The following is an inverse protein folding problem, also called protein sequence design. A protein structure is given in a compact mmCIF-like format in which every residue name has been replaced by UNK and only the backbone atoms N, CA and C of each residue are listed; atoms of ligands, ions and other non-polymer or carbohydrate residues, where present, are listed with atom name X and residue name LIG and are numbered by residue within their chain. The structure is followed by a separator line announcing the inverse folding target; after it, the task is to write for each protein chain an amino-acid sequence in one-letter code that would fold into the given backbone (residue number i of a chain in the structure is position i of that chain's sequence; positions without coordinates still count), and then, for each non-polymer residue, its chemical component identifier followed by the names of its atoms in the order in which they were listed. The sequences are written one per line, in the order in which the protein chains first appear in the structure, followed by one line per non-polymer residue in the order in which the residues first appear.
data_IF_822445013641
#
_entry.id   IF_822445013641
#
_cell.length_a   1.000
_cell.length_b   1.000
_cell.length_c   1.000
_cell.angle_alpha   90.00
_cell.angle_beta   90.00
_cell.angle_gamma   90.00
#
_symmetry.space_group_name_H-M   'P 1'
#
loop_
_entity.id
_entity.type
_entity.pdbx_description
1 polymer ?
#
# COMPACT_ATOMS: atom_id res chain seq x y z
N UNK A 1 -12.27 4.89 -12.17
CA UNK A 1 -12.31 6.05 -11.18
C UNK A 1 -11.77 5.43 -9.52
N UNK A 2 -10.51 6.30 -9.42
CA UNK A 2 -10.04 6.27 -8.13
C UNK A 2 -10.91 6.38 -7.26
N UNK A 3 -11.07 5.62 -6.19
CA UNK A 3 -12.07 5.39 -5.09
C UNK A 3 -12.15 6.48 -4.07
N UNK A 4 -10.64 6.73 -3.46
CA UNK A 4 -10.54 7.97 -2.04
C UNK A 4 -10.12 9.13 -3.11
N UNK A 5 -10.53 10.10 -3.41
CA UNK A 5 -9.86 11.60 -3.07
C UNK A 5 -8.34 12.11 -2.84
N UNK A 6 -7.63 12.79 -3.91
CA UNK A 6 -6.74 13.14 -2.86
C UNK A 6 -5.96 12.82 -1.54
N UNK A 7 -5.59 12.84 -1.12
CA UNK A 7 -4.86 13.33 0.18
C UNK A 7 -5.05 14.48 0.74
N UNK A 8 -6.11 14.67 2.09
CA UNK A 8 -6.15 16.00 2.47
C UNK A 8 -5.30 16.82 3.06
N UNK A 9 -4.86 17.29 3.14
CA UNK A 9 -2.98 18.30 3.47
C UNK A 9 -3.78 19.58 3.82
N UNK A 10 -2.94 20.60 4.60
CA UNK A 10 -2.97 21.73 5.02
C UNK A 10 -2.60 22.58 3.64
N UNK A 11 -2.93 24.04 3.17
CA UNK A 11 -1.87 24.42 1.89
C UNK A 11 -0.79 24.60 2.21
N UNK A 12 -0.30 25.08 3.19
CA UNK A 12 1.53 25.14 3.41
C UNK A 12 2.44 23.66 3.05
N UNK A 13 1.47 22.65 3.55
CA UNK A 13 2.40 21.73 3.76
C UNK A 13 2.15 21.21 2.31
N UNK A 14 1.26 21.08 1.61
CA UNK A 14 1.52 21.08 -0.10
C UNK A 14 1.87 21.55 -0.77
N UNK A 15 2.17 22.62 -0.53
CA UNK A 15 3.08 23.77 -1.13
C UNK A 15 4.84 23.44 -1.12
N UNK A 16 4.78 23.18 0.70
CA UNK A 16 6.09 23.24 1.11
C UNK A 16 6.53 21.13 0.22
N UNK A 17 5.81 20.41 0.44
CA UNK A 17 6.11 19.18 -0.74
C UNK A 17 6.16 19.16 -2.09
N UNK A 18 5.34 19.88 -2.65
CA UNK A 18 5.58 21.05 -4.02
C UNK A 18 6.68 21.41 -4.28
N UNK A 19 7.30 21.95 -3.71
CA UNK A 19 8.75 22.46 -3.53
C UNK A 19 9.98 21.78 -3.91
N UNK A 20 9.48 20.41 -2.85
CA UNK A 20 10.53 19.51 -2.49
C UNK A 20 10.89 18.52 -3.83
N UNK A 21 9.32 17.88 -4.65
CA UNK A 21 9.58 17.52 -5.54
C UNK A 21 9.42 18.36 -7.05
N UNK A 22 9.39 19.08 -6.56
CA UNK A 22 9.69 20.04 -8.08
C UNK A 22 11.17 21.02 -8.08
N UNK A 23 12.13 19.97 -7.46
CA UNK A 23 13.43 20.85 -7.23
C UNK A 23 14.16 21.35 -8.52
N UNK A 24 15.24 21.83 -8.91
CA UNK A 24 15.70 22.01 -9.82
C UNK A 24 16.23 20.47 -10.95
N UNK A 25 16.52 19.80 -10.23
CA UNK A 25 17.36 18.65 -10.08
C UNK A 25 16.42 17.97 -11.21
N UNK A 26 14.90 17.57 -10.49
CA UNK A 26 13.93 16.72 -10.96
C UNK A 26 13.40 17.70 -12.39
N UNK A 27 13.15 18.93 -12.18
CA UNK A 27 12.62 19.65 -13.60
C UNK A 27 13.72 19.66 -14.61
N UNK A 28 14.99 19.86 -14.53
CA UNK A 28 15.37 19.10 -15.34
C UNK A 28 15.96 17.92 -16.10
N UNK A 29 15.63 16.81 -15.30
CA UNK A 29 16.11 15.32 -15.50
C UNK A 29 14.30 15.04 -15.99
N UNK A 30 13.22 15.41 -15.59
CA UNK A 30 11.58 15.15 -16.25
C UNK A 30 11.07 16.87 -16.15
N UNK A 31 10.39 16.95 -17.48
CA UNK A 31 10.12 18.15 -17.88
C UNK A 31 8.85 18.96 -16.35
N UNK A 32 8.75 20.16 -16.40
CA UNK A 32 7.97 20.64 -15.58
C UNK A 32 6.83 20.08 -15.00
N UNK A 33 6.13 20.10 -16.50
CA UNK A 33 4.99 19.39 -16.59
C UNK A 33 4.62 18.02 -16.10
N UNK A 34 5.42 17.47 -16.02
CA UNK A 34 5.41 15.75 -16.03
C UNK A 34 5.95 15.82 -14.43
N UNK A 35 6.57 16.26 -13.96
CA UNK A 35 7.11 17.07 -12.02
C UNK A 35 5.71 16.76 -11.43
N UNK A 36 4.90 17.86 -11.75
CA UNK A 36 4.04 17.94 -11.45
C UNK A 36 2.24 17.01 -11.27
N UNK A 37 2.71 16.40 -12.80
CA UNK A 37 1.48 15.27 -12.96
C UNK A 37 1.92 14.22 -12.06
N UNK A 38 3.46 13.62 -11.76
CA UNK A 38 4.16 12.85 -10.69
C UNK A 38 3.57 13.21 -9.39
N UNK A 39 3.72 14.26 -8.98
CA UNK A 39 3.03 14.75 -7.88
C UNK A 39 1.95 14.73 -7.69
N UNK A 40 1.24 15.10 -8.24
CA UNK A 40 -0.74 14.76 -8.13
C UNK A 40 -0.81 13.19 -8.40
N UNK A 41 -0.25 12.91 -8.88
CA UNK A 41 -0.33 11.20 -8.60
C UNK A 41 0.22 10.75 -7.47
N UNK A 42 1.23 11.10 -6.80
CA UNK A 42 1.68 10.66 -5.54
C UNK A 42 0.75 10.85 -4.57
N UNK A 43 -0.34 12.09 -4.25
CA UNK A 43 -1.17 12.68 -3.68
C UNK A 43 -2.48 11.92 -3.69
N UNK A 44 -2.84 11.08 -4.88
CA UNK A 44 -3.67 10.60 -5.47
C UNK A 44 -3.52 9.31 -4.71
N UNK A 45 -2.27 9.06 -4.75
CA UNK A 45 -1.83 6.62 -4.84
C UNK A 45 -1.53 6.94 -3.01
N UNK A 46 -1.71 8.48 -1.91
CA UNK A 46 -1.44 7.77 -0.68
C UNK A 46 -2.92 7.92 -0.12
N UNK A 47 -3.94 8.48 -0.30
CA UNK A 47 -5.18 8.01 0.07
C UNK A 47 -5.81 6.30 0.09
N UNK A 48 -4.92 5.43 -0.80
CA UNK A 48 -5.29 4.44 -1.29
C UNK A 48 -4.10 3.36 -0.43
N UNK A 49 -5.07 1.85 -0.07
CA UNK A 49 -4.32 1.19 0.90
C UNK A 49 -3.11 0.59 -0.04
N UNK A 50 -2.37 0.15 0.10
CA UNK A 50 -1.23 -0.94 -0.31
C UNK A 50 -2.33 -2.02 -1.02
N UNK A 51 -1.60 -2.64 -2.10
CA UNK A 51 -2.26 -3.59 -2.52
C UNK A 51 -1.59 -4.49 -2.15
N UNK A 52 -0.85 -4.75 -1.16
CA UNK A 52 -0.07 -6.00 -0.27
C UNK A 52 -0.49 -6.00 0.56
N UNK A 53 -0.40 -6.56 1.61
CA UNK A 53 0.30 -6.80 3.48
C UNK A 53 1.55 -7.74 3.60
N UNK A 54 2.18 -7.19 3.84
CA UNK A 54 3.61 -7.82 4.13
C UNK A 54 3.67 -7.81 5.81
N UNK A 55 3.92 -9.61 5.62
CA UNK A 55 4.25 -10.02 6.93
C UNK A 55 5.46 -10.14 6.86
N UNK A 56 6.46 -9.73 7.83
CA UNK A 56 8.07 -10.58 8.17
C UNK A 56 7.88 -11.59 9.05
N UNK A 57 8.83 -13.03 8.73
CA UNK A 57 8.51 -14.24 9.43
C UNK A 57 9.92 -13.68 10.67
N UNK A 58 9.63 -14.21 11.94
CA UNK A 58 10.58 -14.64 12.18
C UNK A 58 10.79 -15.82 12.41
N UNK A 59 12.29 -16.09 11.82
CA UNK A 59 12.77 -17.30 11.32
C UNK A 59 13.49 -18.03 12.13
N UNK A 60 14.08 -17.03 13.27
CA UNK A 60 14.50 -18.01 14.62
C UNK A 60 13.89 -19.06 15.47
N UNK A 61 12.03 -18.93 15.33
CA UNK A 61 11.13 -19.38 15.64
C UNK A 61 10.56 -20.04 15.07
N UNK A 62 10.76 -19.73 13.86
CA UNK A 62 9.65 -21.14 12.96
C UNK A 62 10.12 -20.58 11.33
N UNK A 63 9.83 -21.61 10.41
CA UNK A 63 10.33 -21.98 8.81
C UNK A 63 9.22 -20.89 8.65
N UNK A 64 9.90 -19.99 7.36
CA UNK A 64 8.41 -19.66 5.94
C UNK A 64 7.68 -20.12 5.87
N UNK A 65 7.99 -21.20 5.29
CA UNK A 65 7.04 -21.97 4.82
C UNK A 65 6.23 -22.56 5.95
N UNK A 66 6.20 -22.91 7.53
CA UNK A 66 5.30 -23.37 8.44
C UNK A 66 4.47 -22.15 8.86
N UNK A 67 5.27 -21.27 8.78
CA UNK A 67 4.41 -19.98 9.20
C UNK A 67 3.27 -19.27 7.80
N UNK A 68 3.94 -19.51 6.43
CA UNK A 68 2.45 -19.59 5.44
C UNK A 68 1.44 -20.65 5.31
N UNK A 69 2.11 -21.83 6.09
CA UNK A 69 0.33 -22.56 5.79
C UNK A 69 -0.06 -22.74 6.72
N UNK A 70 0.14 -22.32 8.23
CA UNK A 70 -0.58 -20.96 9.40
C UNK A 70 -1.43 -20.43 9.09
N UNK A 71 -0.45 -19.75 8.30
CA UNK A 71 -1.78 -18.09 7.57
C UNK A 71 -2.42 -18.24 6.59
N UNK A 72 -2.60 -19.40 6.03
CA UNK A 72 -3.44 -19.50 4.74
C UNK A 72 -4.86 -20.57 5.54
N UNK A 73 -4.28 -21.25 6.95
CA UNK A 73 -5.38 -21.33 7.34
C UNK A 73 -6.00 -20.59 8.42
N UNK A 74 -5.64 -19.52 8.93
CA UNK A 74 -6.01 -17.99 9.53
C UNK A 74 -6.90 -17.66 8.58
N UNK A 75 -6.48 -16.68 7.27
CA UNK A 75 -6.97 -16.38 6.53
C UNK A 75 -8.44 -17.13 6.04
N UNK A 76 -8.38 -18.48 5.63
CA UNK A 76 -9.61 -19.65 5.27
C UNK A 76 -10.69 -19.53 6.54
N UNK A 77 -9.94 -18.83 7.71
CA UNK A 77 -10.98 -19.08 8.93
C UNK A 77 -11.85 -17.33 9.06
N UNK A 78 -10.83 -16.32 8.74
CA UNK A 78 -11.65 -15.10 9.02
C UNK A 78 -11.77 -14.41 7.42
N UNK A 79 -11.99 -14.64 6.24
CA UNK A 79 -12.85 -14.57 5.30
C UNK A 79 -13.35 -15.69 4.94
N UNK A 80 -14.73 -16.38 5.62
CA UNK A 80 -15.21 -17.41 5.21
C UNK A 80 -14.87 -18.54 4.22
N UNK A 81 -14.12 -18.77 3.70
CA UNK A 81 -13.33 -20.07 3.02
C UNK A 81 -12.99 -19.39 1.85
N UNK A 82 -12.86 -18.38 1.72
CA UNK A 82 -12.36 -17.53 0.50
C UNK A 82 -10.68 -17.62 0.25
N UNK A 83 -9.99 -18.62 -0.46
CA UNK A 83 -8.59 -18.96 -0.70
C UNK A 83 -8.13 -17.81 -1.12
N UNK A 84 -7.47 -17.09 -0.16
CA UNK A 84 -6.33 -16.03 -0.66
C UNK A 84 -5.06 -16.26 -0.40
N UNK A 85 -4.37 -16.09 -1.71
CA UNK A 85 -3.04 -16.69 -2.00
C UNK A 85 -2.01 -16.02 -1.12
N UNK A 86 -1.11 -16.71 -0.20
CA UNK A 86 0.28 -15.60 0.52
C UNK A 86 1.22 -16.43 -0.42
N UNK A 87 2.10 -15.26 -0.90
CA UNK A 87 3.23 -15.39 -1.75
C UNK A 87 4.88 -15.18 -1.04
N UNK A 88 5.63 -15.66 -1.18
CA UNK A 88 6.97 -15.34 -0.89
C UNK A 88 7.66 -14.39 -1.80
N UNK A 89 8.24 -13.15 -1.43
CA UNK A 89 8.84 -12.36 -1.86
C UNK A 89 10.34 -13.16 -2.73
N UNK A 90 11.05 -12.71 -3.46
CA UNK A 90 11.62 -13.25 -4.35
C UNK A 90 13.34 -13.15 -3.98
N UNK A 91 13.62 -11.93 -3.63
CA UNK A 91 14.83 -11.31 -2.84
C UNK A 91 14.47 -10.92 -1.37
N UNK A 92 13.58 -11.01 -0.63
CA UNK A 92 13.49 -11.10 0.64
C UNK A 92 13.19 -12.36 1.17
N UNK A 93 13.84 -13.56 1.62
CA UNK A 93 13.47 -14.56 1.70
C UNK A 93 12.49 -14.45 2.96
N UNK A 94 12.81 -13.54 4.26
CA UNK A 94 11.72 -13.59 5.40
C UNK A 94 10.33 -13.10 5.13
N UNK A 95 9.98 -12.53 4.25
CA UNK A 95 8.66 -11.72 3.91
C UNK A 95 8.13 -12.34 3.07
N UNK A 96 6.91 -12.72 3.64
CA UNK A 96 5.51 -13.09 3.02
C UNK A 96 4.70 -11.88 2.51
N UNK A 97 3.77 -11.80 1.43
CA UNK A 97 2.70 -10.91 0.94
C UNK A 97 1.50 -11.58 0.70
N UNK A 98 0.44 -10.79 1.28
CA UNK A 98 -0.52 -11.12 1.33
C UNK A 98 -1.44 -10.39 0.19
N UNK A 99 -2.62 -10.42 -0.67
CA UNK A 99 -3.23 -9.21 -1.81
C UNK A 99 -4.25 -9.01 -1.11
N UNK A 100 -4.77 -7.90 -1.36
CA UNK A 100 -5.79 -7.03 -0.52
C UNK A 100 -6.46 -6.58 -1.97
N UNK A 101 -7.53 -7.77 -1.17
CA UNK A 101 -8.87 -7.47 -2.19
C UNK A 101 -9.58 -6.30 -2.38
N UNK A 102 -9.25 -5.66 -3.18
CA UNK A 102 -10.56 -4.12 -3.42
C UNK A 102 -10.21 -3.48 -4.23
N UNK A 103 -10.81 -2.22 -4.90
CA UNK A 103 -11.92 -1.89 -4.05
C UNK A 103 -13.28 -2.69 -4.54
N UNK A 104 -14.06 -2.74 -3.16
CA UNK A 104 -15.51 -3.04 -3.51
C UNK A 104 -16.17 -1.99 -3.18
N UNK A 105 -17.43 -1.67 -3.25
CA UNK A 105 -18.57 -0.71 -2.85
C UNK A 105 -18.63 -0.97 -1.75
N UNK A 106 -18.05 -1.81 -0.71
CA UNK A 106 -18.34 -2.11 0.90
C UNK A 106 -17.76 -2.01 1.35
N UNK A 107 -16.27 -2.27 1.69
CA UNK A 107 -15.04 -2.40 2.08
C UNK A 107 -14.75 -1.08 3.07
N UNK A 108 -15.81 0.18 2.78
CA UNK A 108 -15.79 1.44 2.95
C UNK A 108 -15.66 1.74 4.86
N UNK A 109 -16.49 0.62 5.30
CA UNK A 109 -16.59 1.33 6.67
C UNK A 109 -15.51 0.57 7.74
N UNK A 110 -14.27 0.17 7.21
CA UNK A 110 -13.63 -0.46 7.98
C UNK A 110 -12.25 0.55 8.10
N UNK A 111 -12.15 1.29 7.13
CA UNK A 111 -11.46 2.33 6.82
C UNK A 111 -11.25 3.43 8.13
N UNK A 112 -12.94 3.35 8.38
CA UNK A 112 -12.83 5.02 8.84
C UNK A 112 -13.13 4.93 10.00
N UNK A 113 -12.58 3.43 10.56
CA UNK A 113 -11.88 2.92 12.46
C UNK A 113 -11.43 2.94 12.71
N UNK A 114 -9.76 3.28 11.41
CA UNK A 114 -8.46 3.09 12.44
C UNK A 114 -7.80 4.63 12.62
N UNK A 115 -8.57 5.67 12.39
CA UNK A 115 -8.00 7.09 12.35
C UNK A 115 -8.98 7.73 13.19
N UNK A 116 -9.40 7.41 14.16
CA UNK A 116 -10.72 8.23 14.62
C UNK A 116 -10.25 7.92 16.41
#
# INVERSE_FOLDING_TARGET
MSVFPKISLRPEVENYLKEGFMNKEVVSASSKQEAERKFETLLNHLSHPPSFTTVRVNTHLASVQHVKNLLIVELQKQFNELSIPVLQHPDLPDVLLIPVIGPSYESWRCYFCLFR
#
